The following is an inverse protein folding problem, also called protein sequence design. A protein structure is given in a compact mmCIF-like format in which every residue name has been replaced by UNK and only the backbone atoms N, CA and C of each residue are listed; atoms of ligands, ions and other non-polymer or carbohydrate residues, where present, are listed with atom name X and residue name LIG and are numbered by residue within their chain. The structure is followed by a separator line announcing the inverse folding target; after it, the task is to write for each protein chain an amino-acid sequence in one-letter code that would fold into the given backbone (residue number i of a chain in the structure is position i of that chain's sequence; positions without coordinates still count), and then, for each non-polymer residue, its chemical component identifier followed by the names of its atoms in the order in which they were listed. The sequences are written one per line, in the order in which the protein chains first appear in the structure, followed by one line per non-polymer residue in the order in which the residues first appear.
data_IF_324463220534
#
_entry.id   IF_324463220534
#
_cell.length_a   1.000
_cell.length_b   1.000
_cell.length_c   1.000
_cell.angle_alpha   90.00
_cell.angle_beta   90.00
_cell.angle_gamma   90.00
#
_symmetry.space_group_name_H-M   'P 1'
#
loop_
_entity.id
_entity.type
_entity.pdbx_description
1 polymer ?
#
# COMPACT_ATOMS: atom_id res chain seq x y z
N UNK A 1 -28.36 28.82 -13.42
CA UNK A 1 -27.15 28.03 -13.85
C UNK A 1 -26.00 27.67 -12.49
N UNK A 2 -26.32 26.08 -12.45
CA UNK A 2 -26.12 25.33 -11.39
C UNK A 2 -24.55 25.56 -11.81
N UNK A 3 -23.53 25.86 -10.90
CA UNK A 3 -22.11 25.47 -11.08
C UNK A 3 -22.12 23.94 -10.85
N UNK A 4 -21.25 22.96 -11.78
CA UNK A 4 -21.23 21.54 -11.63
C UNK A 4 -20.01 21.51 -10.49
N UNK A 5 -19.89 20.85 -10.06
CA UNK A 5 -18.54 20.26 -9.14
C UNK A 5 -17.53 19.90 -10.09
N UNK A 6 -16.05 20.07 -9.52
CA UNK A 6 -15.03 20.38 -10.52
C UNK A 6 -14.64 18.82 -10.45
N UNK A 7 -15.34 17.87 -9.89
CA UNK A 7 -15.58 16.31 -10.29
C UNK A 7 -16.63 15.83 -11.10
N UNK A 8 -17.35 16.66 -11.67
CA UNK A 8 -18.64 16.51 -12.74
C UNK A 8 -18.45 17.51 -14.18
N UNK A 9 -17.40 17.79 -13.93
CA UNK A 9 -16.94 18.65 -15.18
C UNK A 9 -15.73 18.08 -15.90
N UNK A 10 -16.50 17.41 -16.88
CA UNK A 10 -15.82 16.43 -17.80
C UNK A 10 -13.81 17.39 -18.40
N UNK A 11 -13.92 18.64 -18.07
CA UNK A 11 -13.09 19.35 -18.75
C UNK A 11 -12.28 19.74 -17.39
N UNK A 12 -12.77 18.99 -16.27
CA UNK A 12 -11.76 19.37 -15.10
C UNK A 12 -11.04 18.25 -15.16
N UNK A 13 -9.53 18.78 -14.79
CA UNK A 13 -8.56 17.79 -14.53
C UNK A 13 -8.84 16.23 -13.47
N UNK A 14 -9.40 16.73 -12.30
CA UNK A 14 -10.79 16.36 -11.36
C UNK A 14 -11.74 15.74 -11.95
N UNK A 15 -11.93 15.44 -13.08
CA UNK A 15 -13.38 14.43 -13.72
C UNK A 15 -13.31 13.24 -12.84
N UNK A 16 -14.42 12.21 -11.74
CA UNK A 16 -14.52 11.42 -11.66
C UNK A 16 -15.70 10.74 -12.79
N UNK A 17 -15.37 10.18 -13.37
CA UNK A 17 -16.76 9.34 -14.18
C UNK A 17 -17.42 8.83 -13.42
N UNK A 18 -18.68 8.81 -13.65
CA UNK A 18 -19.88 8.41 -12.54
C UNK A 18 -19.33 6.86 -12.60
N UNK A 19 -18.90 5.88 -13.23
CA UNK A 19 -18.22 4.80 -12.73
C UNK A 19 -17.10 4.52 -11.73
N UNK A 20 -16.65 5.81 -11.46
CA UNK A 20 -15.41 5.86 -10.83
C UNK A 20 -15.76 6.57 -9.46
N UNK A 21 -16.89 7.09 -9.38
CA UNK A 21 -17.04 7.65 -8.10
C UNK A 21 -17.88 7.04 -6.67
N UNK A 22 -16.87 6.68 -5.85
CA UNK A 22 -17.66 6.10 -5.00
C UNK A 22 -18.87 6.58 -4.21
N UNK A 23 -19.52 7.42 -4.56
CA UNK A 23 -20.34 8.66 -3.96
C UNK A 23 -21.69 8.02 -5.04
N UNK A 24 -21.40 7.43 -5.90
CA UNK A 24 -22.66 7.37 -6.78
C UNK A 24 -23.34 6.26 -6.40
N UNK A 25 -24.61 6.39 -5.98
CA UNK A 25 -25.11 4.75 -6.24
C UNK A 25 -25.39 3.84 -6.91
N UNK A 26 -24.71 2.50 -7.21
CA UNK A 26 -23.97 1.66 -8.24
C UNK A 26 -25.17 1.36 -8.83
N UNK A 27 -26.37 1.09 -7.95
CA UNK A 27 -27.57 0.12 -8.09
C UNK A 27 -28.57 1.07 -8.30
N UNK A 28 -29.11 1.55 -9.26
CA UNK A 28 -30.82 2.38 -9.48
C UNK A 28 -31.74 1.94 -7.91
N UNK A 29 -31.60 3.09 -7.96
CA UNK A 29 -33.03 3.08 -6.48
C UNK A 29 -34.32 2.44 -6.76
N UNK A 30 -34.39 2.06 -8.08
CA UNK A 30 -35.21 1.32 -8.31
C UNK A 30 -35.51 -0.15 -8.80
N UNK A 31 -34.23 -0.80 -8.69
CA UNK A 31 -33.83 -2.31 -8.56
C UNK A 31 -33.19 -2.58 -7.09
N UNK A 32 -32.58 -1.45 -6.29
CA UNK A 32 -32.98 -1.61 -4.73
C UNK A 32 -33.97 -1.82 -4.10
N UNK A 33 -35.18 -0.91 -4.72
CA UNK A 33 -36.31 -1.18 -3.87
C UNK A 33 -37.43 -2.33 -4.57
N UNK A 34 -36.99 -2.68 -5.13
CA UNK A 34 -37.29 -4.12 -6.19
C UNK A 34 -36.76 -5.44 -5.19
N UNK A 35 -35.46 -5.53 -5.88
CA UNK A 35 -34.72 -6.34 -4.60
C UNK A 35 -35.19 -6.53 -3.19
N UNK A 36 -35.45 -5.12 -2.40
CA UNK A 36 -35.49 -5.31 -1.02
C UNK A 36 -36.88 -5.68 -0.96
N UNK A 37 -37.68 -5.58 -2.06
CA UNK A 37 -39.13 -5.85 -2.05
C UNK A 37 -39.51 -7.16 -2.04
N UNK A 38 -38.26 -8.08 -2.49
CA UNK A 38 -37.86 -9.75 -2.85
C UNK A 38 -37.09 -10.72 -1.94
N UNK A 39 -36.69 -9.65 -0.78
CA UNK A 39 -35.64 -10.41 0.16
C UNK A 39 -34.59 -10.58 -0.33
N UNK A 40 -34.47 -10.23 -1.23
CA UNK A 40 -32.90 -10.53 -2.31
C UNK A 40 -31.38 -9.42 -1.60
N UNK A 41 -31.91 -9.12 0.08
CA UNK A 41 -30.48 -8.43 0.44
C UNK A 41 -29.21 -8.94 0.49
N UNK A 42 -28.79 -10.04 0.77
CA UNK A 42 -27.50 -10.98 0.38
C UNK A 42 -27.02 -10.90 -1.18
N UNK A 43 -28.07 -10.84 -2.20
CA UNK A 43 -27.45 -11.00 -3.49
C UNK A 43 -27.19 -9.16 -3.99
N UNK A 44 -27.70 -8.30 -3.29
CA UNK A 44 -27.09 -7.07 -3.54
C UNK A 44 -25.85 -6.80 -2.62
N UNK A 45 -25.76 -6.96 -1.65
CA UNK A 45 -24.14 -7.24 -1.25
C UNK A 45 -23.11 -7.90 -1.78
N UNK A 46 -23.63 -9.12 -1.79
CA UNK A 46 -22.74 -9.61 -3.14
C UNK A 46 -22.24 -9.34 -4.22
N UNK A 47 -22.89 -8.42 -4.93
CA UNK A 47 -22.28 -8.16 -6.10
C UNK A 47 -21.72 -6.58 -6.08
N UNK A 48 -22.00 -5.99 -4.93
CA UNK A 48 -21.66 -4.56 -4.69
C UNK A 48 -20.43 -4.89 -3.97
N UNK A 49 -19.88 -6.20 -3.51
CA UNK A 49 -18.51 -6.28 -3.00
C UNK A 49 -17.95 -6.87 -4.26
N UNK A 50 -17.76 -7.52 -5.00
CA UNK A 50 -17.46 -7.88 -6.24
C UNK A 50 -17.25 -6.80 -7.03
N UNK A 51 -17.96 -5.84 -7.60
CA UNK A 51 -17.58 -4.66 -8.21
C UNK A 51 -16.36 -3.55 -7.41
N UNK A 52 -16.62 -3.47 -5.85
CA UNK A 52 -15.43 -2.71 -5.38
C UNK A 52 -14.21 -3.83 -5.50
N UNK A 53 -14.41 -4.91 -5.47
CA UNK A 53 -13.20 -5.80 -5.53
C UNK A 53 -12.29 -5.66 -6.74
N UNK A 54 -13.23 -5.56 -7.96
CA UNK A 54 -12.93 -5.42 -9.46
C UNK A 54 -12.32 -3.91 -9.55
N UNK A 55 -13.29 -3.15 -9.23
CA UNK A 55 -12.09 -1.43 -9.07
C UNK A 55 -10.97 -1.35 -8.20
N UNK A 56 -11.29 -2.13 -7.16
CA UNK A 56 -9.39 -1.98 -6.46
C UNK A 56 -8.33 -2.92 -7.11
N UNK A 57 -8.61 -3.85 -7.79
CA UNK A 57 -8.07 -4.25 -8.76
C UNK A 57 -7.61 -3.26 -9.73
N UNK A 58 -8.39 -2.85 -10.41
CA UNK A 58 -7.93 -1.71 -11.62
C UNK A 58 -7.21 -0.73 -11.42
N UNK A 59 -7.31 -0.07 -9.85
CA UNK A 59 -6.59 0.88 -9.35
C UNK A 59 -5.20 -0.02 -8.90
N UNK A 60 -4.55 -1.24 -8.30
CA UNK A 60 -3.74 -1.46 -8.09
C UNK A 60 -3.02 -2.11 -8.84
N UNK A 61 -3.63 -2.61 -10.39
CA UNK A 61 -2.69 -3.13 -11.86
C UNK A 61 -2.45 -1.65 -12.38
N UNK A 62 -3.16 -0.93 -12.66
CA UNK A 62 -2.42 0.44 -13.10
C UNK A 62 -1.58 1.54 -11.99
N UNK A 63 -1.34 0.88 -10.75
CA UNK A 63 -0.20 1.61 -10.15
C UNK A 63 0.86 0.60 -10.29
N UNK A 64 0.77 -0.53 -10.90
CA UNK A 64 2.04 -0.95 -10.67
C UNK A 64 2.73 -0.86 -12.50
N UNK A 65 4.23 -1.64 -11.70
CA UNK A 65 4.94 -1.25 -13.12
C UNK A 65 4.23 -2.59 -14.37
N UNK A 66 4.58 -2.51 -15.65
CA UNK A 66 4.09 -3.74 -16.37
C UNK A 66 4.27 -4.62 -16.38
N UNK A 67 5.12 -4.60 -15.61
CA UNK A 67 6.34 -6.84 -15.84
C UNK A 67 5.28 -7.29 -14.38
N UNK A 68 5.03 -6.37 -13.14
CA UNK A 68 4.83 -6.50 -11.77
C UNK A 68 3.01 -7.20 -11.74
N UNK A 69 2.33 -5.82 -12.59
CA UNK A 69 1.19 -6.23 -13.20
C UNK A 69 0.75 -7.67 -14.05
N UNK A 70 1.25 -8.41 -14.53
CA UNK A 70 1.45 -9.27 -15.42
C UNK A 70 1.40 -10.28 -14.51
N UNK A 71 2.89 -10.22 -13.32
CA UNK A 71 2.80 -11.29 -12.56
C UNK A 71 1.68 -11.72 -11.31
N UNK A 72 0.92 -10.93 -11.29
CA UNK A 72 -0.50 -10.65 -10.00
C UNK A 72 -2.34 -10.67 -10.75
N UNK A 73 -1.62 -10.49 -12.70
CA UNK A 73 -3.21 -10.83 -13.13
C UNK A 73 -3.71 -11.52 -13.02
N UNK A 74 -3.90 -13.10 -12.81
CA UNK A 74 -4.81 -13.94 -12.49
C UNK A 74 -4.91 -14.46 -11.17
N UNK A 75 -4.76 -13.22 -10.24
CA UNK A 75 -5.23 -13.57 -8.69
C UNK A 75 -6.83 -12.92 -8.78
N UNK A 76 -7.55 -13.27 -8.44
CA UNK A 76 -9.25 -13.15 -8.22
C UNK A 76 -9.82 -11.67 -7.31
N UNK A 77 -9.20 -12.00 -6.44
CA UNK A 77 -9.01 -10.64 -5.40
C UNK A 77 -8.06 -9.38 -5.29
N UNK A 78 -8.42 -8.17 -4.93
CA UNK A 78 -7.69 -6.86 -4.41
C UNK A 78 -6.95 -7.97 -3.46
N UNK A 79 -7.50 -8.71 -2.60
CA UNK A 79 -6.69 -9.34 -1.10
C UNK A 79 -5.47 -10.01 -1.33
N UNK A 80 -5.77 -10.77 -2.38
CA UNK A 80 -4.95 -11.82 -3.11
C UNK A 80 -3.85 -10.95 -3.60
N UNK A 81 -4.03 -10.48 -4.56
CA UNK A 81 -3.07 -9.09 -5.49
C UNK A 81 -2.15 -8.30 -4.03
N UNK A 82 -2.92 -7.87 -2.97
CA UNK A 82 -2.27 -7.08 -2.20
C UNK A 82 -1.48 -8.07 -1.57
N UNK A 83 -1.91 -9.75 -0.77
CA UNK A 83 -0.71 -10.13 -0.35
C UNK A 83 0.44 -10.31 -0.74
N UNK A 84 0.20 -10.86 -2.27
CA UNK A 84 0.77 -11.51 -2.83
C UNK A 84 2.20 -10.61 -3.36
N UNK A 85 1.46 -8.70 -3.36
CA UNK A 85 2.83 -8.23 -3.35
C UNK A 85 3.40 -7.82 -1.55
N UNK A 86 2.79 -7.94 -0.86
CA UNK A 86 3.70 -7.55 0.29
C UNK A 86 4.22 -8.59 0.64
N UNK A 87 4.00 -10.14 0.44
CA UNK A 87 5.17 -11.11 0.99
C UNK A 87 6.33 -10.56 -0.12
N UNK A 88 6.06 -10.17 -1.63
CA UNK A 88 7.28 -10.33 -2.15
C UNK A 88 8.46 -8.92 -2.29
N UNK A 89 7.34 -8.21 -1.47
CA UNK A 89 8.41 -6.62 -1.54
C UNK A 89 8.10 -6.01 -0.48
N UNK A 90 7.26 -6.27 0.68
CA UNK A 90 6.71 -5.71 1.99
C UNK A 90 8.41 -6.17 3.13
N UNK A 91 8.85 -7.41 2.74
CA UNK A 91 10.27 -8.01 3.11
C UNK A 91 11.49 -6.83 3.07
N UNK A 92 11.67 -5.78 3.58
CA UNK A 92 13.20 -5.38 3.68
C UNK A 92 14.33 -6.14 3.56
N UNK A 93 14.93 -6.00 2.26
CA UNK A 93 16.11 -7.16 1.97
C UNK A 93 17.18 -6.73 2.60
N UNK A 94 17.75 -7.97 3.32
CA UNK A 94 19.17 -7.79 3.87
C UNK A 94 19.58 -6.92 2.63
N UNK A 95 19.94 -7.03 1.56
CA UNK A 95 20.46 -6.33 0.42
C UNK A 95 19.99 -4.36 0.70
N UNK A 96 19.05 -4.19 0.45
CA UNK A 96 18.49 -2.81 0.86
C UNK A 96 19.01 -2.06 1.99
N UNK A 97 19.20 -2.70 3.10
CA UNK A 97 19.86 -2.42 4.56
C UNK A 97 21.51 -2.25 4.48
N UNK A 98 22.08 -3.32 3.67
CA UNK A 98 23.36 -2.95 3.80
C UNK A 98 23.40 -1.76 2.64
N UNK A 99 23.15 -2.07 1.51
CA UNK A 99 22.75 -1.05 0.64
C UNK A 99 22.38 0.76 1.36
N UNK A 100 22.04 0.78 1.99
CA UNK A 100 21.64 2.17 2.92
C UNK A 100 23.12 2.32 3.98
N UNK A 101 23.43 1.32 4.68
CA UNK A 101 24.61 1.05 5.38
C UNK A 101 26.05 1.90 4.63
N UNK A 102 25.95 1.48 2.91
CA UNK A 102 26.98 1.86 2.18
C UNK A 102 26.87 2.88 2.51
N UNK A 103 25.82 3.58 1.81
CA UNK A 103 25.35 5.13 1.40
C UNK A 103 25.56 5.77 2.32
N UNK A 104 25.70 5.66 3.50
CA UNK A 104 25.78 6.43 4.76
C UNK A 104 27.27 6.43 5.30
N UNK A 105 28.25 4.96 4.92
CA UNK A 105 29.63 5.16 4.75
C UNK A 105 29.85 5.71 4.21
N UNK A 106 29.56 6.12 2.78
CA UNK A 106 30.06 6.58 1.18
C UNK A 106 29.47 8.00 1.66
N UNK A 107 28.97 8.19 1.94
CA UNK A 107 28.67 9.54 2.07
C UNK A 107 29.67 10.58 3.23
N UNK A 108 29.71 11.60 2.30
CA UNK A 108 31.00 12.82 2.64
C UNK A 108 30.29 14.32 2.82
N UNK A 109 30.73 15.27 2.87
CA UNK A 109 29.79 16.33 3.10
C UNK A 109 30.61 17.21 1.84
N UNK A 110 31.50 16.84 1.20
CA UNK A 110 31.84 17.44 -0.16
C UNK A 110 31.69 19.16 -0.34
N UNK A 111 31.16 19.78 -1.02
CA UNK A 111 31.17 21.08 -1.37
C UNK A 111 29.40 21.43 -0.83
N UNK A 112 28.81 20.48 0.02
CA UNK A 112 27.39 20.81 0.96
C UNK A 112 27.60 21.44 1.67
N UNK A 113 26.69 22.35 2.29
CA UNK A 113 26.19 22.80 3.66
C UNK A 113 25.95 22.27 4.47
N UNK A 114 26.49 22.75 5.94
CA UNK A 114 26.26 22.06 7.13
C UNK A 114 25.16 21.30 6.95
N UNK A 115 23.60 21.94 7.09
CA UNK A 115 22.75 21.89 7.07
C UNK A 115 22.30 20.83 5.73
N UNK A 116 22.16 20.84 4.73
CA UNK A 116 22.54 19.91 3.38
C UNK A 116 22.83 18.31 3.94
N UNK A 117 24.41 18.57 4.72
CA UNK A 117 24.59 17.11 4.24
C UNK A 117 24.20 16.64 5.92
N UNK A 118 23.46 17.52 7.00
CA UNK A 118 22.97 17.06 8.10
C UNK A 118 21.73 16.24 7.69
N UNK A 119 20.73 16.95 7.12
CA UNK A 119 19.38 16.44 6.11
C UNK A 119 19.71 15.00 5.46
N UNK A 120 20.56 15.05 4.36
CA UNK A 120 21.18 13.73 3.78
C UNK A 120 21.53 12.79 4.95
N UNK A 121 21.99 12.90 6.18
CA UNK A 121 22.35 12.06 7.25
C UNK A 121 21.21 10.96 7.97
N UNK A 122 20.32 12.09 8.21
CA UNK A 122 18.99 12.43 8.68
C UNK A 122 18.09 11.10 7.99
N UNK A 123 18.26 11.56 6.34
CA UNK A 123 16.87 10.71 5.68
C UNK A 123 17.60 9.73 5.49
N UNK A 124 18.50 8.96 5.30
CA UNK A 124 19.43 7.68 5.29
C UNK A 124 19.30 7.26 7.24
N UNK A 125 19.58 8.23 7.97
CA UNK A 125 19.21 7.12 9.67
C UNK A 125 17.18 6.59 9.48
N UNK A 126 16.40 7.95 9.03
CA UNK A 126 15.28 7.80 8.95
C UNK A 126 15.05 6.11 8.07
N UNK A 127 14.81 6.39 6.80
CA UNK A 127 15.22 4.99 6.35
C UNK A 127 15.76 3.73 6.63
N UNK A 128 16.65 3.55 7.07
CA UNK A 128 17.15 2.64 8.09
C UNK A 128 16.43 2.22 9.36
N UNK A 129 15.79 3.05 9.55
CA UNK A 129 14.95 2.91 10.73
C UNK A 129 13.39 1.80 10.46
N UNK A 130 13.08 3.08 9.36
CA UNK A 130 11.83 1.83 8.91
C UNK A 130 12.32 0.35 8.40
N UNK A 131 13.65 0.42 7.42
CA UNK A 131 13.84 -1.04 7.04
C UNK A 131 14.60 -2.11 8.15
N UNK A 132 14.53 -1.00 9.15
CA UNK A 132 15.12 -2.41 10.79
C UNK A 132 14.61 -1.43 11.83
N UNK A 133 13.08 -1.66 11.89
CA UNK A 133 12.77 -1.11 13.33
C UNK A 133 13.53 -2.10 14.37
N UNK A 134 13.23 -1.45 15.40
CA UNK A 134 13.56 -2.42 16.67
C UNK A 134 12.27 -2.34 17.26
N UNK A 135 12.35 -4.08 17.41
CA UNK A 135 11.42 -4.81 17.37
C UNK A 135 10.50 -4.42 19.21
N UNK A 136 9.41 -4.29 19.29
CA UNK A 136 8.73 -3.24 20.29
C UNK A 136 7.89 -4.22 21.11
N UNK A 137 7.77 -5.38 21.95
CA UNK A 137 6.73 -5.77 22.46
C UNK A 137 5.64 -5.30 22.80
N UNK A 138 4.35 -5.24 22.57
CA UNK A 138 2.89 -4.74 22.93
C UNK A 138 2.48 -6.15 23.66
N UNK A 139 3.08 -7.20 24.26
CA UNK A 139 2.05 -8.34 24.84
C UNK A 139 2.10 -7.95 26.36
N UNK A 140 1.23 -7.96 26.79
CA UNK A 140 0.74 -8.50 28.64
C UNK A 140 1.10 -9.79 28.56
N UNK A 141 2.75 -9.35 29.62
CA UNK A 141 3.19 -11.29 29.40
C UNK A 141 4.31 -12.06 28.14
N UNK A 142 4.87 -11.21 27.48
CA UNK A 142 5.22 -11.09 26.60
C UNK A 142 5.48 -12.68 25.76
N UNK A 143 4.90 -13.18 25.15
CA UNK A 143 4.42 -14.27 24.67
C UNK A 143 5.27 -14.60 22.45
N UNK A 144 5.47 -13.15 22.27
CA UNK A 144 5.60 -12.50 20.87
C UNK A 144 7.09 -13.31 20.78
N UNK A 145 8.31 -13.92 21.94
CA UNK A 145 9.13 -14.42 21.51
C UNK A 145 10.46 -13.27 20.96
N UNK A 146 10.24 -12.11 21.46
CA UNK A 146 10.70 -10.87 21.41
C UNK A 146 12.39 -10.77 20.76
N UNK A 147 12.96 -11.19 22.35
CA UNK A 147 14.22 -11.41 22.59
C UNK A 147 14.69 -12.31 21.04
N UNK A 148 14.07 -13.46 21.09
CA UNK A 148 14.66 -14.62 19.86
C UNK A 148 15.00 -13.33 18.86
N UNK A 149 13.74 -12.94 18.13
CA UNK A 149 13.62 -12.35 16.98
C UNK A 149 14.54 -11.69 16.95
N UNK A 150 14.76 -10.65 17.85
CA UNK A 150 16.13 -10.13 18.32
C UNK A 150 17.50 -10.37 17.83
N UNK A 151 17.65 -11.55 18.52
CA UNK A 151 18.68 -11.77 18.52
C UNK A 151 19.09 -12.82 16.94
N UNK A 152 17.62 -13.35 16.56
CA UNK A 152 17.85 -13.71 15.15
C UNK A 152 18.55 -12.75 14.17
N UNK A 153 17.97 -11.70 14.21
CA UNK A 153 18.19 -10.28 13.30
C UNK A 153 19.67 -9.96 13.58
N UNK A 154 20.02 -10.18 14.57
CA UNK A 154 21.49 -9.91 14.70
C UNK A 154 22.53 -10.87 14.24
N UNK A 155 21.78 -12.20 14.11
CA UNK A 155 22.75 -13.30 13.79
C UNK A 155 22.69 -13.00 11.80
N UNK A 156 21.84 -12.75 11.21
CA UNK A 156 21.68 -12.36 10.40
C UNK A 156 22.57 -11.68 10.11
N UNK A 157 22.81 -10.37 10.36
CA UNK A 157 24.18 -9.13 10.42
C UNK A 157 25.39 -9.57 10.11
N UNK A 158 25.61 -10.79 10.81
CA UNK A 158 27.04 -11.50 10.94
C UNK A 158 27.68 -12.21 10.18
N UNK A 159 26.26 -12.93 8.97
CA UNK A 159 26.43 -13.74 7.88
C UNK A 159 26.68 -12.74 7.05
N UNK A 160 26.67 -11.65 6.90
CA UNK A 160 27.64 -11.05 5.70
C UNK A 160 28.49 -10.50 5.70
#
# INVERSE_FOLDING_TARGET
MANLSSTQDPSSPYFIHPSENPATPLVSEKFLVQALANGDEILIEEHAWDRYNDLIISYILRSLDSLIARSVLYLNTAREIWKDLDERYSQTSGPQFYTLQQNLYDLSQGSASVADFFSQIKALWDELSVVRPIPVCTCNGCTCHLTKKFLQQQQEERLI
#
